data_IF_655750916277
#
_entry.id   IF_655750916277
#
_cell.length_a   1.000
_cell.length_b   1.000
_cell.length_c   1.000
_cell.angle_alpha   90.00
_cell.angle_beta   90.00
_cell.angle_gamma   90.00
#
_symmetry.space_group_name_H-M   'P 1'
#
loop_
_entity.id
_entity.type
_entity.pdbx_description
1 polymer ?
#
# COMPACT_ATOMS: atom_id res chain seq x y z
N UNK A 1 20.73 6.37 8.68
CA UNK A 1 21.20 5.79 7.63
C UNK A 1 21.04 6.64 6.45
N UNK A 2 22.11 7.75 5.90
CA UNK A 2 21.47 8.50 4.70
C UNK A 2 22.48 7.90 3.49
N UNK A 3 21.98 8.02 2.69
CA UNK A 3 22.43 7.42 1.24
C UNK A 3 22.05 8.60 0.18
N UNK A 4 23.36 9.21 0.16
CA UNK A 4 23.16 10.68 -1.02
C UNK A 4 23.50 10.17 -2.65
N UNK A 5 21.93 10.28 -3.32
CA UNK A 5 21.12 9.33 -4.55
C UNK A 5 21.02 8.05 -4.41
N UNK A 6 20.68 7.32 -5.55
CA UNK A 6 20.59 5.64 -5.62
C UNK A 6 20.64 5.23 -4.80
N UNK A 7 20.29 4.30 -3.93
CA UNK A 7 20.58 2.84 -3.60
C UNK A 7 20.82 1.54 -4.39
N UNK A 8 21.28 1.06 -4.50
CA UNK A 8 21.69 -0.17 -5.64
C UNK A 8 22.63 -1.12 -4.59
N UNK A 9 22.37 -1.01 -3.18
CA UNK A 9 23.13 -2.31 -2.37
C UNK A 9 22.62 -2.42 -1.46
N UNK A 10 22.37 -3.81 -1.10
CA UNK A 10 20.84 -4.40 -0.01
C UNK A 10 22.01 -3.95 1.53
N UNK A 11 20.32 -3.46 2.23
CA UNK A 11 20.29 -2.75 3.25
C UNK A 11 19.82 -3.68 4.15
N UNK A 12 20.44 -3.83 5.42
CA UNK A 12 19.62 -4.30 7.20
C UNK A 12 19.64 -3.71 7.94
N UNK A 13 18.81 -3.75 8.41
CA UNK A 13 18.91 -2.96 10.15
C UNK A 13 18.06 -3.85 10.83
N UNK A 14 18.84 -4.15 11.91
CA UNK A 14 17.89 -5.59 13.17
C UNK A 14 17.16 -4.93 14.61
N UNK A 15 17.83 -3.27 14.82
CA UNK A 15 16.95 -2.65 15.99
C UNK A 15 15.88 -1.72 15.61
N UNK A 16 15.77 -1.56 13.88
CA UNK A 16 15.01 -0.14 13.48
C UNK A 16 15.83 0.42 13.20
N UNK A 17 14.91 2.08 13.23
CA UNK A 17 16.02 3.34 12.53
C UNK A 17 15.72 4.10 11.61
N UNK A 18 16.06 4.58 10.95
CA UNK A 18 15.76 5.88 10.14
C UNK A 18 16.61 5.62 8.64
N UNK A 19 16.30 5.25 7.61
CA UNK A 19 17.11 5.17 6.37
C UNK A 19 16.11 6.13 5.72
N UNK A 20 17.52 7.31 5.09
CA UNK A 20 16.99 7.56 4.07
C UNK A 20 17.67 7.94 2.73
N UNK A 21 17.42 7.55 1.62
CA UNK A 21 17.61 7.63 0.35
C UNK A 21 17.13 8.71 -0.45
N UNK A 22 17.93 9.48 -0.69
CA UNK A 22 17.51 11.01 -2.08
C UNK A 22 18.23 10.49 -3.08
N UNK A 23 17.04 9.58 -3.56
CA UNK A 23 17.30 9.03 -5.23
C UNK A 23 16.33 7.71 -5.13
N UNK A 24 16.26 6.72 -6.41
CA UNK A 24 15.68 5.78 -6.20
C UNK A 24 16.07 4.69 -5.51
N UNK A 25 15.54 3.58 -5.17
CA UNK A 25 15.56 2.32 -4.68
C UNK A 25 15.19 0.97 -5.31
N UNK A 26 16.86 0.58 -5.66
CA UNK A 26 16.73 -0.93 -6.80
C UNK A 26 17.91 -2.03 -5.97
N UNK A 27 17.49 -2.01 -4.77
CA UNK A 27 17.99 -2.83 -3.85
C UNK A 27 16.91 -3.38 -2.93
N UNK A 28 17.59 -4.44 -2.02
CA UNK A 28 16.51 -4.71 -0.80
C UNK A 28 16.64 -4.13 0.45
N UNK A 29 15.79 -3.92 1.19
CA UNK A 29 15.69 -3.31 2.53
C UNK A 29 15.03 -4.11 3.77
N UNK A 30 16.12 -4.61 4.28
CA UNK A 30 15.36 -5.61 5.27
C UNK A 30 15.76 -4.30 6.70
N UNK A 31 14.40 -4.55 7.01
CA UNK A 31 14.20 -3.87 8.63
C UNK A 31 13.40 -4.37 9.81
N UNK A 32 14.06 -4.46 10.95
CA UNK A 32 13.43 -5.23 12.04
C UNK A 32 12.90 -3.83 12.92
N UNK A 33 11.85 -4.03 13.87
CA UNK A 33 11.70 -3.43 15.12
C UNK A 33 10.54 -1.69 14.82
N UNK A 34 11.18 -0.75 14.94
CA UNK A 34 10.67 0.26 14.87
C UNK A 34 11.27 0.76 13.63
N UNK A 35 10.58 0.73 12.40
CA UNK A 35 11.19 1.66 11.35
C UNK A 35 10.77 2.63 10.27
N UNK A 36 11.63 3.63 10.07
CA UNK A 36 11.01 5.06 9.06
C UNK A 36 12.05 4.82 7.69
N UNK A 37 11.36 4.62 7.05
CA UNK A 37 12.07 4.38 5.73
C UNK A 37 11.90 6.27 4.83
N UNK A 38 13.02 6.36 3.93
CA UNK A 38 12.33 7.32 3.30
C UNK A 38 13.06 7.72 1.65
N UNK A 39 12.29 7.56 0.97
CA UNK A 39 12.95 7.25 -0.60
C UNK A 39 12.72 8.23 -1.30
N UNK A 40 13.10 9.55 -1.74
CA UNK A 40 12.78 10.61 -2.45
C UNK A 40 12.51 10.19 -3.51
N UNK A 41 13.59 9.22 -4.36
CA UNK A 41 12.66 8.69 -6.30
C UNK A 41 12.09 7.65 -5.95
N UNK A 42 11.66 6.62 -7.14
CA UNK A 42 11.09 5.70 -7.31
C UNK A 42 11.08 4.33 -6.49
N UNK A 43 10.66 3.15 -5.99
CA UNK A 43 11.08 2.26 -6.16
C UNK A 43 11.08 1.29 -7.36
N UNK A 44 12.02 1.11 -7.75
CA UNK A 44 12.59 0.90 -9.06
C UNK A 44 12.24 -0.25 -9.20
N UNK A 45 12.40 -1.18 -10.80
CA UNK A 45 12.35 -2.15 -10.70
C UNK A 45 13.76 -3.63 -9.79
N UNK A 46 13.38 -4.18 -9.59
CA UNK A 46 14.23 -5.28 -8.33
C UNK A 46 13.99 -4.87 -6.96
N UNK A 47 13.49 -3.66 -6.80
CA UNK A 47 13.92 -3.88 -5.16
C UNK A 47 12.76 -4.24 -4.51
N UNK A 48 13.04 -4.57 -3.51
CA UNK A 48 11.93 -5.22 -2.33
C UNK A 48 12.25 -4.71 -1.35
N UNK A 49 11.38 -4.06 -0.35
CA UNK A 49 10.84 -3.51 1.27
C UNK A 49 10.51 -5.26 2.49
N UNK A 50 11.64 -5.13 3.04
CA UNK A 50 11.04 -6.49 4.15
C UNK A 50 10.85 -5.96 5.02
N UNK A 51 10.18 -5.82 5.84
CA UNK A 51 9.49 -5.24 7.16
C UNK A 51 8.92 -5.64 8.43
N UNK A 52 9.68 -6.11 9.41
CA UNK A 52 9.16 -6.94 10.42
C UNK A 52 9.55 -5.90 11.70
N UNK A 53 8.10 -5.70 12.26
CA UNK A 53 7.87 -4.73 13.51
C UNK A 53 7.01 -3.59 12.98
N UNK A 54 6.98 -2.19 13.52
CA UNK A 54 6.94 -0.92 13.33
C UNK A 54 7.46 -0.08 12.10
N UNK A 55 6.38 0.08 10.88
CA UNK A 55 7.09 0.40 9.77
C UNK A 55 6.63 2.08 9.11
N UNK A 56 7.42 2.40 8.88
CA UNK A 56 6.51 4.01 8.31
C UNK A 56 8.01 4.48 7.38
N UNK A 57 7.11 4.45 5.74
CA UNK A 57 7.60 4.48 4.61
C UNK A 57 7.13 5.47 3.55
N UNK A 58 8.23 6.66 3.05
CA UNK A 58 7.72 7.53 2.53
C UNK A 58 8.63 6.96 0.83
N UNK A 59 7.95 6.99 0.03
CA UNK A 59 8.17 7.23 -1.08
C UNK A 59 7.74 8.28 -2.06
N UNK A 60 8.88 9.31 -2.49
CA UNK A 60 8.25 10.53 -3.36
C UNK A 60 8.08 9.97 -4.83
N UNK A 61 8.24 8.90 -5.59
CA UNK A 61 8.34 8.61 -6.72
C UNK A 61 7.21 7.37 -7.10
N UNK A 62 7.14 6.48 -7.98
CA UNK A 62 6.28 5.46 -8.46
C UNK A 62 6.42 4.20 -7.50
N UNK A 63 5.73 3.76 -6.91
CA UNK A 63 6.13 2.02 -6.46
C UNK A 63 5.97 0.87 -7.93
N UNK A 64 6.83 0.56 -8.38
CA UNK A 64 6.70 -0.60 -8.93
C UNK A 64 6.99 -1.91 -9.00
N UNK A 65 7.66 -2.11 -7.78
CA UNK A 65 8.48 -3.63 -7.25
C UNK A 65 7.32 -3.67 -6.00
N UNK A 66 8.43 -4.41 -5.19
CA UNK A 66 7.45 -5.55 -3.77
C UNK A 66 7.72 -4.92 -2.51
N UNK A 67 6.90 -4.92 -2.02
CA UNK A 67 6.87 -4.18 -0.60
C UNK A 67 6.42 -5.46 0.38
N UNK A 68 6.89 -6.12 1.18
CA UNK A 68 6.65 -7.50 2.63
C UNK A 68 6.25 -6.81 3.73
N UNK A 69 5.49 -6.61 4.51
CA UNK A 69 5.57 -6.27 6.06
C UNK A 69 4.70 -7.53 6.41
N UNK A 70 4.48 -8.09 7.43
CA UNK A 70 4.52 -8.75 8.25
C UNK A 70 3.39 -8.42 9.58
N UNK A 71 3.83 -6.74 10.36
CA UNK A 71 3.43 -6.15 11.55
C UNK A 71 2.78 -4.98 10.62
N UNK A 72 2.58 -3.59 11.71
CA UNK A 72 2.13 -2.68 11.84
C UNK A 72 3.10 -2.13 10.33
N UNK A 73 1.79 -1.30 9.03
CA UNK A 73 2.75 -0.75 8.37
C UNK A 73 1.78 0.59 7.94
N UNK A 74 2.74 1.93 7.60
CA UNK A 74 1.75 2.88 7.10
C UNK A 74 3.03 3.43 6.26
N UNK A 75 2.20 3.32 4.46
CA UNK A 75 3.22 3.76 3.36
C UNK A 75 2.29 5.18 2.44
N UNK A 76 3.46 5.82 2.75
CA UNK A 76 2.76 6.71 1.93
C UNK A 76 3.30 7.37 0.20
N UNK A 77 2.67 7.14 -0.83
CA UNK A 77 3.59 7.56 -2.40
C UNK A 77 2.92 8.53 -3.04
N UNK A 78 3.92 9.24 -3.07
CA UNK A 78 3.40 10.41 -3.64
C UNK A 78 2.94 10.76 -5.43
N UNK A 79 3.24 9.03 -6.03
CA UNK A 79 2.84 8.73 -7.25
C UNK A 79 1.91 7.68 -7.19
N UNK A 80 2.34 7.13 -8.74
CA UNK A 80 1.29 6.09 -8.97
C UNK A 80 1.98 4.36 -8.06
N UNK A 81 0.92 3.50 -7.95
CA UNK A 81 1.19 2.53 -7.48
C UNK A 81 1.25 1.02 -7.65
N UNK A 82 1.81 0.51 -8.67
CA UNK A 82 1.78 -0.88 -9.99
C UNK A 82 2.33 -1.56 -9.30
N UNK A 83 2.94 -1.43 -8.12
CA UNK A 83 4.31 -3.10 -7.81
C UNK A 83 3.02 -3.73 -6.74
N UNK A 84 3.61 -4.52 -5.95
CA UNK A 84 2.61 -5.64 -5.17
C UNK A 84 3.40 -5.03 -3.39
N UNK A 85 2.20 -4.86 -2.58
CA UNK A 85 2.19 -4.53 -1.34
C UNK A 85 1.52 -5.99 -0.56
N UNK A 86 2.51 -6.65 0.29
CA UNK A 86 2.31 -7.86 1.43
C UNK A 86 1.59 -6.87 2.32
N UNK A 87 0.60 -6.84 3.25
CA UNK A 87 0.46 -6.53 4.71
C UNK A 87 0.21 -7.39 5.95
N UNK A 88 0.77 -6.74 7.02
CA UNK A 88 0.77 -7.05 8.01
C UNK A 88 -0.33 -7.09 8.99
N UNK A 89 0.31 -7.34 10.78
CA UNK A 89 -1.19 -7.70 11.48
C UNK A 89 -0.24 -6.41 12.89
N UNK A 90 -0.98 -5.74 12.98
CA UNK A 90 -3.33 -5.67 13.17
C UNK A 90 -3.20 -4.67 12.12
N UNK A 91 -2.56 -4.02 11.78
CA UNK A 91 -2.92 -2.50 10.81
C UNK A 91 -2.03 -2.40 9.54
N UNK A 92 -2.33 -2.10 8.44
CA UNK A 92 -1.77 -0.99 7.15
C UNK A 92 -2.68 -0.02 6.97
N UNK A 93 -1.93 1.36 6.78
CA UNK A 93 -2.29 2.63 6.17
C UNK A 93 -1.33 2.37 4.76
N UNK A 94 -2.45 2.70 3.66
CA UNK A 94 -1.89 3.07 2.64
C UNK A 94 -2.15 4.74 1.69
N UNK A 95 -1.68 5.17 1.38
CA UNK A 95 -1.72 6.84 0.61
C UNK A 95 -1.07 6.80 -0.72
N UNK A 96 -2.01 6.56 -2.11
CA UNK A 96 -1.69 6.72 -3.39
C UNK A 96 -1.85 8.23 -3.92
N UNK A 97 -0.91 9.00 -3.92
CA UNK A 97 -1.17 10.31 -4.64
C UNK A 97 -1.36 10.02 -5.79
N UNK A 98 -0.93 9.26 -6.72
CA UNK A 98 -1.39 8.94 -8.11
C UNK A 98 -2.28 7.78 -7.85
N UNK A 99 -2.33 7.27 -9.25
CA UNK A 99 -3.17 5.72 -9.90
C UNK A 99 -2.87 4.45 -9.25
N UNK A 100 -3.58 3.71 -8.96
CA UNK A 100 -3.51 2.29 -8.24
C UNK A 100 -3.54 1.73 -9.06
N UNK A 101 -2.69 0.99 -9.42
CA UNK A 101 -3.11 -0.60 -10.59
C UNK A 101 -2.26 -1.61 -10.36
N UNK A 102 -1.50 -1.45 -8.91
CA UNK A 102 -0.89 -2.47 -8.43
C UNK A 102 -1.45 -3.61 -7.61
N UNK A 103 -1.04 -4.46 -6.92
CA UNK A 103 -1.73 -5.28 -5.86
C UNK A 103 -1.48 -5.38 -4.51
N UNK A 104 -2.51 -4.97 -3.66
CA UNK A 104 -2.78 -5.22 -2.03
C UNK A 104 -3.38 -6.95 -1.25
N UNK A 105 -2.24 -7.06 -0.74
CA UNK A 105 -2.89 -8.95 -0.51
C UNK A 105 -1.95 -8.92 1.03
N UNK A 106 -2.59 -9.88 1.98
CA UNK A 106 -2.25 -10.33 3.33
C UNK A 106 -0.97 -10.72 2.89
N UNK A 107 -0.20 -10.79 4.04
CA UNK A 107 0.89 -12.40 4.17
C UNK A 107 0.04 -13.31 4.74
N UNK A 108 -0.46 -13.03 5.60
CA UNK A 108 -1.43 -14.14 6.17
C UNK A 108 -2.93 -14.36 5.97
N UNK A 109 -3.31 -13.06 7.00
CA UNK A 109 -4.57 -13.03 6.68
C UNK A 109 -5.14 -11.80 6.94
N UNK A 110 -5.69 -11.27 6.38
CA UNK A 110 -6.24 -9.85 6.69
C UNK A 110 -6.83 -8.92 7.62
N UNK A 111 -5.87 -8.32 7.56
CA UNK A 111 -6.55 -7.48 9.30
C UNK A 111 -7.67 -6.17 8.82
N UNK A 112 -6.48 -4.90 9.62
CA UNK A 112 -7.51 -3.71 9.21
C UNK A 112 -6.67 -3.11 8.49
N UNK A 113 -7.46 -2.58 7.08
CA UNK A 113 -6.76 -1.97 6.21
C UNK A 113 -7.42 -0.58 5.57
N UNK A 114 -6.36 0.72 5.91
CA UNK A 114 -6.66 1.53 5.05
C UNK A 114 -6.13 2.11 3.50
N UNK A 115 -7.05 2.82 2.74
CA UNK A 115 -6.33 2.66 1.40
C UNK A 115 -7.09 4.35 1.06
N UNK A 116 -6.13 5.02 0.90
CA UNK A 116 -6.05 6.35 -0.05
C UNK A 116 -5.78 6.43 -1.21
N UNK A 117 -6.77 6.18 -2.61
CA UNK A 117 -6.14 6.88 -3.67
C UNK A 117 -6.54 7.88 -4.01
N UNK A 118 -5.78 9.17 -4.27
CA UNK A 118 -5.88 10.56 -5.35
C UNK A 118 -6.66 10.34 -6.55
N UNK A 119 -5.24 9.52 -7.39
CA UNK A 119 -5.73 9.55 -8.13
C UNK A 119 -6.84 8.16 -8.77
N UNK A 120 -6.54 7.58 -10.03
CA UNK A 120 -7.72 6.06 -10.28
C UNK A 120 -7.34 5.01 -9.82
N UNK A 121 -8.29 4.69 -9.26
CA UNK A 121 -8.36 2.99 -8.80
C UNK A 121 -9.64 2.08 -9.70
N UNK A 122 -9.47 1.34 -10.42
CA UNK A 122 -10.51 0.44 -11.07
C UNK A 122 -11.57 -0.18 -9.48
N UNK A 123 -12.66 -0.30 -9.65
CA UNK A 123 -13.83 -1.03 -9.12
C UNK A 123 -12.97 -2.47 -9.24
N UNK A 124 -12.52 -3.12 -9.99
CA UNK A 124 -12.22 -4.52 -10.46
C UNK A 124 -10.52 -4.76 -9.09
N UNK A 125 -9.72 -3.62 -9.15
CA UNK A 125 -9.25 -3.91 -8.17
C UNK A 125 -9.36 -3.65 -6.82
N UNK A 126 -10.35 -2.72 -6.32
CA UNK A 126 -10.73 -2.60 -5.26
C UNK A 126 -12.06 -4.27 -4.73
N UNK A 127 -12.15 -4.78 -5.45
CA UNK A 127 -12.92 -5.74 -5.19
C UNK A 127 -11.88 -6.81 -5.05
N UNK A 128 -11.32 -7.03 -5.83
CA UNK A 128 -9.72 -8.24 -5.33
C UNK A 128 -9.44 -7.79 -4.10
N UNK A 129 -8.85 -6.73 -3.61
CA UNK A 129 -8.85 -6.44 -2.21
C UNK A 129 -9.95 -6.97 -1.36
N UNK A 130 -10.98 -6.24 -1.58
CA UNK A 130 -12.13 -6.65 -0.77
C UNK A 130 -12.29 -8.63 -0.29
N UNK A 131 -12.22 -9.61 -1.72
CA UNK A 131 -12.01 -10.85 -1.69
C UNK A 131 -10.98 -11.69 -0.70
N UNK A 132 -9.93 -10.86 -0.35
CA UNK A 132 -9.02 -11.26 0.96
C UNK A 132 -9.64 -11.19 2.16
N UNK A 133 -10.70 -10.55 2.44
CA UNK A 133 -11.50 -10.80 3.49
C UNK A 133 -10.74 -10.00 5.06
N UNK A 134 -10.35 -8.77 4.68
CA UNK A 134 -9.68 -8.40 5.39
C UNK A 134 -10.83 -7.72 6.98
N UNK A 135 -10.53 -8.17 7.99
CA UNK A 135 -11.31 -7.76 9.07
C UNK A 135 -11.95 -6.39 9.02
N UNK A 136 -10.89 -5.38 8.42
CA UNK A 136 -12.15 -4.11 7.78
C UNK A 136 -11.13 -3.80 6.65
N UNK A 137 -11.50 -3.31 5.84
CA UNK A 137 -11.47 -2.65 4.87
C UNK A 137 -11.75 -1.24 4.46
N UNK A 138 -11.22 -0.30 4.22
CA UNK A 138 -11.86 1.08 4.08
C UNK A 138 -10.80 2.01 3.49
N UNK A 139 -11.48 2.48 2.03
CA UNK A 139 -11.12 3.28 1.09
C UNK A 139 -11.65 4.81 0.75
N UNK A 140 -10.81 5.70 0.37
CA UNK A 140 -10.80 6.70 -0.54
C UNK A 140 -10.58 6.76 -1.63
N UNK A 141 -11.36 6.92 -2.73
CA UNK A 141 -11.00 6.98 -4.12
C UNK A 141 -11.32 8.25 -4.54
N UNK A 142 -10.31 8.89 -5.34
CA UNK A 142 -10.51 10.32 -6.11
C UNK A 142 -11.34 9.85 -7.54
N UNK A 143 -10.45 8.74 -8.29
CA UNK A 143 -11.23 8.58 -9.61
C UNK A 143 -11.44 6.68 -9.58
N UNK A 144 -12.87 6.57 -10.13
CA UNK A 144 -13.00 5.06 -10.88
C UNK A 144 -13.72 4.85 -11.61
N UNK A 145 -13.77 3.53 -12.22
CA UNK A 145 -14.71 3.49 -13.55
C UNK A 145 -16.32 3.03 -13.36
N UNK A 146 -16.73 3.54 -11.91
CA UNK A 146 -17.90 3.66 -11.41
C UNK A 146 -18.49 5.05 -10.57
N UNK A 147 -20.00 5.10 -10.79
CA UNK A 147 -20.46 6.18 -10.78
C UNK A 147 -19.86 7.00 -9.09
N UNK A 148 -20.28 7.78 -8.81
CA UNK A 148 -19.56 8.05 -7.40
C UNK A 148 -20.59 8.22 -6.32
N UNK A 149 -20.19 7.22 -4.74
CA UNK A 149 -21.11 7.07 -4.58
C UNK A 149 -19.94 6.39 -2.92
N UNK A 150 -20.97 5.39 -2.36
CA UNK A 150 -20.27 4.59 -1.20
C UNK A 150 -20.82 2.70 -1.96
N UNK A 151 -19.08 2.27 -1.86
CA UNK A 151 -19.57 1.12 -2.17
C UNK A 151 -18.87 0.21 -1.26
N UNK A 152 -18.93 -1.11 -1.35
CA UNK A 152 -20.57 -1.63 -2.29
C UNK A 152 -21.70 -1.54 -2.16
N UNK A 153 -22.37 -1.33 -3.14
CA UNK A 153 -23.68 -0.40 -3.12
C UNK A 153 -24.76 -1.17 -2.18
N UNK A 154 -24.72 -2.57 -1.87
CA UNK A 154 -25.13 -2.97 -0.77
C UNK A 154 -24.80 -3.39 0.29
N UNK A 155 -24.55 -3.25 1.51
CA UNK A 155 -23.83 -3.82 3.03
C UNK A 155 -23.61 -5.56 2.65
N UNK A 156 -21.97 -5.29 2.31
CA UNK A 156 -21.20 -6.73 1.86
C UNK A 156 -20.83 -7.27 3.25
N UNK A 157 -22.13 -8.26 4.05
CA UNK A 157 -21.18 -8.98 5.17
C UNK A 157 -21.10 -9.67 4.69
N UNK A 158 -19.62 -10.45 4.98
CA UNK A 158 -19.11 -11.54 4.67
C UNK A 158 -18.51 -12.40 6.53
N UNK A 159 -19.49 -12.95 6.40
CA UNK A 159 -18.74 -14.06 7.89
C UNK A 159 -17.46 -14.67 7.46
N UNK A 160 -16.46 -14.57 7.95
CA UNK A 160 -15.23 -14.92 8.09
C UNK A 160 -15.51 -15.71 9.36
N UNK A 161 -14.78 -17.06 8.96
CA UNK A 161 -14.71 -18.22 10.48
C UNK A 161 -15.45 -17.72 11.44
N UNK A 162 -14.55 -16.83 12.11
CA UNK A 162 -14.71 -16.59 13.37
C UNK A 162 -15.64 -15.36 13.53
N UNK A 163 -15.34 -14.40 12.48
CA UNK A 163 -15.49 -12.98 13.12
C UNK A 163 -16.47 -12.29 11.98
N UNK A 164 -16.47 -10.84 11.76
CA UNK A 164 -17.58 -10.24 10.47
C UNK A 164 -16.28 -9.67 9.92
N UNK A 165 -16.31 -9.55 8.58
CA UNK A 165 -15.49 -8.52 7.85
C UNK A 165 -16.26 -7.15 7.07
N UNK A 166 -15.24 -6.18 7.66
CA UNK A 166 -16.33 -4.98 7.28
C UNK A 166 -15.61 -4.02 6.05
N UNK A 167 -16.09 -4.55 4.55
CA UNK A 167 -15.27 -3.67 3.40
C UNK A 167 -16.24 -2.69 3.14
N UNK A 168 -15.58 -1.21 3.26
CA UNK A 168 -16.37 -0.47 2.55
C UNK A 168 -15.62 0.99 1.64
N UNK A 169 -15.81 1.68 0.68
CA UNK A 169 -15.23 2.45 0.13
C UNK A 169 -15.90 3.83 -0.69
N UNK A 170 -15.80 4.42 -0.52
CA UNK A 170 -16.21 5.98 -1.07
C UNK A 170 -15.46 6.19 -2.48
N UNK A 171 -16.38 6.82 -3.59
CA UNK A 171 -15.64 6.59 -4.61
C UNK A 171 -16.55 8.43 -4.73
N UNK A 172 -15.58 9.15 -5.22
CA UNK A 172 -15.63 10.73 -5.62
C UNK A 172 -16.04 11.25 -6.89
N UNK A 173 -15.36 10.40 -8.10
CA UNK A 173 -15.66 10.99 -9.44
C UNK A 173 -15.42 10.08 -10.04
N UNK A 174 -16.49 9.70 -11.27
CA UNK A 174 -16.59 8.61 -11.80
C UNK A 174 -15.47 9.36 -13.48
N UNK A 175 -14.52 8.35 -13.77
CA UNK A 175 -13.89 8.57 -15.08
C UNK A 175 -14.97 8.60 -16.18
N UNK A 176 -14.51 10.21 -16.52
CA UNK A 176 -15.46 10.20 -18.20
C UNK A 176 -14.98 9.53 -18.94
N UNK A 177 -15.14 9.43 -20.21
CA UNK A 177 -15.06 8.68 -21.38
C UNK A 177 -13.93 9.64 -22.34
N UNK A 178 -13.17 9.26 -22.53
CA UNK A 178 -11.75 10.23 -23.42
C UNK A 178 -12.55 10.18 -24.87
N UNK A 179 -12.89 11.40 -25.24
CA UNK A 179 -13.37 11.57 -26.67
C UNK A 179 -12.35 11.77 -27.00
#
# INVERSE_FOLDING_TARGET
MVIEGDCNEDLESDEGGLIHIYGNLNATIEVRGISEIIITGDLGPQAEIRAVGICRIFIGGRFTDRLHSVDSLKVWIESDFDGILKTGTPHTDIYVGGNFHGEILPDEKGALLGLTVVGFASQHSLNRIKDYNYTQFHASIGISDVAPGLYPQTDYYRRISNRNSYNRWCVRTERQPVE
#
